data_IF_328673616761
#
_entry.id   IF_328673616761
#
_cell.length_a   1.000
_cell.length_b   1.000
_cell.length_c   1.000
_cell.angle_alpha   90.00
_cell.angle_beta   90.00
_cell.angle_gamma   90.00
#
_symmetry.space_group_name_H-M   'P 1'
#
loop_
_entity.id
_entity.type
_entity.pdbx_description
1 polymer ?
#
# COMPACT_ATOMS: atom_id res chain seq x y z
N UNK A 1 -9.13 15.59 15.63
CA UNK A 1 -9.14 14.32 14.87
C UNK A 1 -8.73 13.13 15.29
N UNK A 2 -7.63 12.83 15.77
CA UNK A 2 -7.22 12.08 16.65
C UNK A 2 -8.01 11.49 17.47
N UNK A 3 -8.58 12.02 18.60
CA UNK A 3 -9.64 11.85 19.47
C UNK A 3 -10.84 11.00 18.98
N UNK A 4 -11.34 11.30 17.63
CA UNK A 4 -12.35 10.94 16.77
C UNK A 4 -11.50 9.43 16.48
N UNK A 5 -10.58 9.40 15.67
CA UNK A 5 -9.80 8.04 14.92
C UNK A 5 -10.09 7.24 16.26
N UNK A 6 -9.31 7.41 17.63
CA UNK A 6 -9.14 6.47 18.64
C UNK A 6 -10.30 6.48 19.38
N UNK A 7 -11.57 7.14 19.44
CA UNK A 7 -12.79 6.58 20.10
C UNK A 7 -13.73 5.53 18.71
N UNK A 8 -13.58 5.63 17.19
CA UNK A 8 -14.25 5.18 16.67
C UNK A 8 -13.46 3.27 16.48
N UNK A 9 -11.78 3.39 16.54
CA UNK A 9 -10.88 2.12 16.57
C UNK A 9 -12.27 1.41 18.29
N UNK A 10 -11.75 2.20 18.92
CA UNK A 10 -12.12 1.30 20.27
C UNK A 10 -13.95 1.16 21.11
N UNK A 11 -14.71 2.06 19.94
CA UNK A 11 -16.12 1.96 20.09
C UNK A 11 -16.96 1.79 18.79
N UNK A 12 -16.52 2.11 17.84
CA UNK A 12 -17.03 1.50 16.23
C UNK A 12 -16.81 0.22 16.09
N UNK A 13 -18.29 0.21 15.65
CA UNK A 13 -18.36 -1.24 14.49
C UNK A 13 -17.06 -1.97 13.62
N UNK A 14 -16.10 -0.68 13.19
CA UNK A 14 -14.67 -1.72 12.44
C UNK A 14 -13.81 -1.75 13.73
N UNK A 15 -12.81 -2.63 13.79
CA UNK A 15 -12.20 -2.64 14.38
C UNK A 15 -10.74 -2.07 14.13
N UNK A 16 -10.64 -1.11 13.30
CA UNK A 16 -9.67 -0.58 12.24
C UNK A 16 -10.12 1.21 12.77
N UNK A 17 -11.07 1.35 12.97
CA UNK A 17 -11.90 2.62 12.75
C UNK A 17 -12.71 3.00 11.80
N UNK A 18 -13.92 3.81 11.39
CA UNK A 18 -14.67 4.59 10.85
C UNK A 18 -13.77 4.77 8.92
N UNK A 19 -14.05 3.90 7.87
CA UNK A 19 -12.94 4.52 6.99
C UNK A 19 -13.39 5.50 6.18
N UNK A 20 -14.47 6.39 6.81
CA UNK A 20 -14.57 8.20 6.46
C UNK A 20 -13.59 8.67 6.99
N UNK A 21 -13.05 8.45 8.41
CA UNK A 21 -12.05 8.98 9.20
C UNK A 21 -10.66 9.00 8.57
N UNK A 22 -10.56 7.47 7.97
CA UNK A 22 -8.95 6.86 7.45
C UNK A 22 -9.19 7.90 6.05
N UNK A 23 -10.27 8.02 5.40
CA UNK A 23 -10.64 9.28 4.43
C UNK A 23 -9.87 10.32 4.74
N UNK A 24 -10.38 11.20 6.04
CA UNK A 24 -10.48 12.76 5.80
C UNK A 24 -8.88 13.17 6.86
N UNK A 25 -8.24 11.91 6.99
CA UNK A 25 -7.07 11.97 7.83
C UNK A 25 -5.82 11.75 6.32
N UNK A 26 -6.24 10.86 5.57
CA UNK A 26 -5.40 10.65 4.59
C UNK A 26 -5.20 12.08 3.81
N UNK A 27 -6.31 12.73 3.75
CA UNK A 27 -6.40 14.08 2.93
C UNK A 27 -5.99 15.19 3.45
N UNK A 28 -6.01 15.24 4.87
CA UNK A 28 -5.78 15.69 5.74
C UNK A 28 -3.99 16.12 5.62
N UNK A 29 -3.16 14.72 6.22
CA UNK A 29 -1.72 14.22 5.77
C UNK A 29 -1.27 15.14 4.80
N UNK A 30 -2.07 14.85 3.75
CA UNK A 30 -1.60 14.81 2.09
C UNK A 30 -1.61 16.52 1.79
N UNK A 31 -2.45 17.34 2.39
CA UNK A 31 -2.72 18.52 1.94
C UNK A 31 -1.83 20.01 3.12
N UNK A 32 -1.77 19.23 4.34
CA UNK A 32 -1.41 19.97 5.66
C UNK A 32 0.22 19.61 5.90
N UNK A 33 0.50 18.68 5.41
CA UNK A 33 2.62 18.69 5.75
C UNK A 33 2.81 19.51 4.70
N UNK A 34 4.08 19.69 5.40
CA UNK A 34 5.26 20.54 4.65
C UNK A 34 5.87 19.35 3.69
N UNK A 35 7.04 18.54 4.19
CA UNK A 35 6.74 17.42 3.81
C UNK A 35 5.95 16.17 3.96
N UNK A 36 5.40 15.71 2.79
CA UNK A 36 4.62 14.33 2.71
C UNK A 36 5.14 12.90 3.19
N UNK A 37 4.76 12.80 4.26
CA UNK A 37 5.13 10.85 4.31
C UNK A 37 3.87 10.46 3.83
N UNK A 38 4.33 9.54 2.47
CA UNK A 38 3.58 9.34 1.50
C UNK A 38 3.06 7.79 2.02
N UNK A 39 3.53 6.89 3.12
CA UNK A 39 3.54 5.94 3.89
C UNK A 39 2.57 6.07 4.33
N UNK A 40 2.24 6.97 5.76
CA UNK A 40 1.41 7.23 6.92
C UNK A 40 -0.34 7.87 5.81
N UNK A 41 0.13 8.41 4.27
CA UNK A 41 -1.13 8.45 3.52
C UNK A 41 -1.50 7.92 3.20
N UNK A 42 -0.67 6.44 2.70
CA UNK A 42 -1.23 5.30 2.03
C UNK A 42 -1.59 4.67 3.09
N UNK A 43 -1.30 4.50 4.27
CA UNK A 43 -1.62 3.57 5.37
C UNK A 43 -3.34 4.23 5.91
N UNK A 44 -3.84 5.24 5.77
CA UNK A 44 -4.95 5.76 5.83
C UNK A 44 -5.40 4.86 4.42
N UNK A 45 -5.46 5.82 3.57
CA UNK A 45 -6.28 5.59 2.11
C UNK A 45 -6.74 3.86 1.64
N UNK A 46 -5.22 3.22 2.38
CA UNK A 46 -5.94 1.39 2.28
C UNK A 46 -6.51 1.04 2.91
N UNK A 47 -7.45 1.92 4.01
CA UNK A 47 -8.78 1.30 4.84
C UNK A 47 -9.69 2.85 4.76
N UNK A 48 -10.02 3.29 3.82
CA UNK A 48 -10.65 4.23 3.32
C UNK A 48 -11.76 3.54 2.18
N UNK A 49 -12.56 4.28 1.32
CA UNK A 49 -12.84 3.83 0.30
C UNK A 49 -12.83 4.24 -0.98
N UNK A 50 -12.47 5.22 -0.65
CA UNK A 50 -12.21 6.13 -2.13
C UNK A 50 -11.05 6.29 -3.06
N UNK A 51 -11.30 4.74 -3.64
CA UNK A 51 -9.97 4.47 -4.46
C UNK A 51 -9.39 5.51 -5.54
N UNK A 52 -10.30 6.38 -6.15
CA UNK A 52 -10.18 7.61 -7.08
C UNK A 52 -9.26 8.85 -6.49
N UNK A 53 -9.41 8.75 -5.25
CA UNK A 53 -9.10 9.76 -4.60
C UNK A 53 -7.85 9.66 -3.93
N UNK A 54 -7.42 8.30 -3.82
CA UNK A 54 -6.12 7.94 -3.64
C UNK A 54 -5.28 7.44 -5.16
N UNK A 55 -5.76 7.29 -5.93
CA UNK A 55 -5.01 7.03 -7.25
C UNK A 55 -4.62 8.62 -7.67
N UNK A 56 -5.79 9.15 -7.74
CA UNK A 56 -5.01 10.52 -7.68
C UNK A 56 -3.86 11.25 -7.12
N UNK A 57 -4.13 11.36 -5.42
CA UNK A 57 -3.36 11.48 -4.65
C UNK A 57 -1.49 10.91 -4.91
N UNK A 58 -1.43 9.67 -5.63
CA UNK A 58 -0.73 8.94 -5.84
C UNK A 58 -0.21 9.77 -6.93
N UNK A 59 -0.68 9.46 -8.00
CA UNK A 59 0.23 10.17 -9.19
C UNK A 59 0.36 11.85 -8.76
N UNK A 60 -0.19 12.50 -7.83
CA UNK A 60 0.20 13.90 -8.09
C UNK A 60 1.40 14.21 -6.90
N UNK A 61 1.83 13.50 -5.85
CA UNK A 61 3.13 12.54 -5.12
C UNK A 61 4.05 12.10 -6.32
N UNK A 62 4.02 11.54 -7.30
CA UNK A 62 4.45 10.95 -7.99
C UNK A 62 5.45 12.15 -8.76
N UNK A 63 4.89 13.22 -9.07
CA UNK A 63 5.43 14.87 -9.57
C UNK A 63 6.48 15.06 -8.68
N UNK A 64 5.91 15.01 -7.40
CA UNK A 64 7.24 15.09 -6.20
C UNK A 64 8.34 14.61 -5.81
N UNK A 65 8.20 13.37 -6.35
CA UNK A 65 9.63 12.20 -6.18
C UNK A 65 10.48 12.02 -6.90
N UNK A 66 11.74 11.94 -6.17
CA UNK A 66 12.83 12.10 -7.24
C UNK A 66 12.80 10.91 -8.54
N UNK A 67 13.15 11.36 -9.75
CA UNK A 67 13.53 10.66 -10.83
C UNK A 67 13.71 9.10 -10.67
N UNK A 68 12.94 8.42 -10.71
CA UNK A 68 13.51 6.59 -10.60
C UNK A 68 13.01 5.78 -9.29
N UNK A 69 12.30 7.19 -8.42
CA UNK A 69 11.27 6.52 -7.39
C UNK A 69 9.19 6.80 -6.76
N UNK A 70 9.15 7.10 -8.51
CA UNK A 70 8.05 7.33 -8.83
C UNK A 70 7.13 5.82 -8.71
N UNK A 71 7.66 5.34 -8.78
CA UNK A 71 7.41 3.25 -8.98
C UNK A 71 6.87 3.17 -7.93
N UNK A 72 7.85 3.62 -6.68
CA UNK A 72 7.75 2.48 -5.08
C UNK A 72 6.06 3.45 -4.74
N UNK A 73 5.64 4.68 -4.84
CA UNK A 73 4.27 5.16 -4.30
C UNK A 73 3.32 4.16 -5.08
N UNK A 74 3.34 3.76 -5.89
CA UNK A 74 2.44 2.53 -6.62
C UNK A 74 2.46 1.67 -5.87
N UNK A 75 3.70 0.81 -5.88
CA UNK A 75 3.72 -0.54 -5.37
C UNK A 75 3.67 -0.41 -4.29
N UNK A 76 3.55 0.50 -3.34
CA UNK A 76 3.85 0.36 -2.04
C UNK A 76 2.44 0.36 -1.47
N UNK A 77 1.62 1.70 -2.25
CA UNK A 77 -0.04 1.44 -2.38
C UNK A 77 -0.60 -0.32 -2.35
N UNK A 78 -0.20 -0.80 -3.31
CA UNK A 78 -0.46 -2.17 -3.98
C UNK A 78 -0.09 -2.88 -2.95
N UNK A 79 1.23 -3.23 -2.66
CA UNK A 79 1.51 -3.84 -1.43
C UNK A 79 0.50 -3.87 -0.17
N UNK A 80 0.51 -2.42 0.20
CA UNK A 80 -0.82 -2.11 1.43
C UNK A 80 -2.04 -2.88 1.46
N UNK A 81 -2.60 -2.68 0.84
CA UNK A 81 -3.97 -3.13 0.03
C UNK A 81 -3.45 -5.08 0.23
N UNK A 82 -2.43 -5.53 -0.42
CA UNK A 82 -2.26 -7.12 -0.51
C UNK A 82 -2.48 -7.23 1.36
N UNK A 83 -1.34 -6.74 1.76
CA UNK A 83 -1.18 -6.87 3.23
C UNK A 83 -2.08 -7.04 4.11
N UNK A 84 -3.51 -6.15 3.50
CA UNK A 84 -4.43 -7.00 4.54
C UNK A 84 -5.33 -7.40 4.01
N UNK A 85 -4.92 -8.87 3.13
CA UNK A 85 -5.64 -9.51 2.68
C UNK A 85 -7.14 -8.87 1.39
N UNK A 86 -6.62 -7.64 0.69
CA UNK A 86 -7.91 -7.01 0.05
C UNK A 86 -7.16 -6.79 -1.16
N UNK A 87 -7.48 -8.05 -1.87
CA UNK A 87 -6.67 -8.50 -3.30
C UNK A 87 -7.79 -7.70 -4.33
N UNK A 88 -9.22 -7.27 -4.05
CA UNK A 88 -9.98 -7.18 -4.81
C UNK A 88 -9.70 -5.47 -5.11
N UNK A 89 -9.68 -4.65 -4.07
CA UNK A 89 -9.29 -3.24 -4.15
C UNK A 89 -7.58 -2.83 -4.61
N UNK A 90 -6.58 -3.84 -4.86
CA UNK A 90 -5.52 -3.67 -5.30
C UNK A 90 -5.96 -3.64 -6.58
N UNK A 91 -6.54 -4.37 -7.29
CA UNK A 91 -6.70 -5.10 -8.18
C UNK A 91 -7.53 -3.11 -8.88
N UNK A 92 -8.34 -3.06 -8.32
CA UNK A 92 -8.52 -1.70 -8.92
C UNK A 92 -8.14 -0.39 -8.71
N UNK A 93 -7.54 -0.17 -7.62
CA UNK A 93 -6.50 0.87 -7.45
C UNK A 93 -5.48 0.81 -8.62
N UNK A 94 -5.13 -0.39 -9.51
CA UNK A 94 -3.98 0.04 -10.71
C UNK A 94 -5.12 0.21 -11.54
N UNK A 95 -6.03 -0.15 -11.89
CA UNK A 95 -6.81 0.26 -12.43
C UNK A 95 -7.74 1.97 -13.11
N UNK A 96 -7.51 2.41 -11.44
CA UNK A 96 -7.64 3.71 -11.25
C UNK A 96 -6.26 4.43 -11.31
N UNK A 97 -5.35 3.78 -10.93
CA UNK A 97 -4.20 4.43 -11.24
C UNK A 97 -3.88 4.55 -12.86
N UNK A 98 -4.11 3.50 -13.74
CA UNK A 98 -4.10 3.59 -15.11
C UNK A 98 -4.72 4.71 -15.46
N UNK A 99 -5.90 4.70 -15.42
CA UNK A 99 -7.18 5.68 -16.02
C UNK A 99 -6.24 6.83 -15.29
N UNK A 100 -6.19 7.40 -13.98
CA UNK A 100 -5.83 8.67 -13.93
C UNK A 100 -4.47 9.06 -14.75
N UNK A 101 -3.57 8.01 -14.94
CA UNK A 101 -1.91 8.63 -15.51
C UNK A 101 -2.51 9.04 -17.19
N UNK A 102 -3.22 8.07 -17.83
CA UNK A 102 -3.92 8.30 -18.86
C UNK A 102 -4.56 9.59 -19.19
N UNK A 103 -5.41 9.67 -17.97
CA UNK A 103 -6.30 10.82 -18.22
C UNK A 103 -5.09 12.55 -17.87
N UNK A 104 -4.19 12.29 -17.53
CA UNK A 104 -3.31 13.36 -17.31
C UNK A 104 -2.05 13.54 -18.63
N UNK A 105 -2.19 12.50 -19.58
CA UNK A 105 -1.23 11.79 -20.69
C UNK A 105 0.24 11.81 -20.21
N UNK A 106 0.09 10.99 -18.84
CA UNK A 106 1.10 10.20 -18.37
C UNK A 106 1.03 9.12 -18.54
N UNK A 107 2.71 8.58 -19.05
CA UNK A 107 3.05 7.28 -19.27
C UNK A 107 3.23 6.29 -17.68
N UNK A 108 2.76 5.20 -18.08
CA UNK A 108 2.44 4.18 -17.08
C UNK A 108 4.04 3.81 -16.53
N UNK A 109 4.76 3.74 -15.62
CA UNK A 109 6.26 3.52 -15.50
C UNK A 109 6.29 2.20 -16.12
N UNK A 110 7.67 1.59 -16.96
CA UNK A 110 7.71 0.48 -17.27
C UNK A 110 9.56 0.17 -16.93
N UNK A 111 8.93 0.00 -15.29
CA UNK A 111 9.77 -0.48 -14.19
C UNK A 111 10.40 -1.91 -14.25
N UNK A 112 10.66 -2.40 -13.72
CA UNK A 112 11.09 -3.60 -13.44
C UNK A 112 9.93 -4.09 -12.16
N UNK A 113 9.96 -3.29 -10.73
CA UNK A 113 8.90 -2.99 -9.61
C UNK A 113 7.36 -3.36 -10.38
N UNK A 114 7.24 -2.08 -11.55
CA UNK A 114 5.90 -2.46 -11.77
C UNK A 114 5.57 -3.39 -12.30
N UNK A 115 7.05 -4.46 -13.17
CA UNK A 115 6.43 -5.68 -13.32
C UNK A 115 6.40 -6.53 -12.87
N UNK A 116 6.54 -6.41 -11.74
CA UNK A 116 6.87 -7.56 -10.33
C UNK A 116 5.44 -7.07 -9.78
N UNK A 117 4.61 -6.00 -9.97
CA UNK A 117 3.19 -5.87 -8.72
C UNK A 117 2.28 -6.51 -10.16
N UNK A 118 2.54 -6.16 -11.28
CA UNK A 118 1.65 -6.90 -12.05
C UNK A 118 1.68 -8.35 -12.21
N UNK A 119 2.60 -9.17 -12.11
CA UNK A 119 2.51 -10.41 -11.86
C UNK A 119 2.30 -11.07 -10.65
N UNK A 120 2.55 -10.44 -9.80
CA UNK A 120 2.42 -10.47 -8.09
C UNK A 120 0.82 -10.78 -7.87
N UNK A 121 0.10 -9.51 -8.67
CA UNK A 121 -1.60 -9.14 -8.61
C UNK A 121 -2.24 -10.38 -9.09
N UNK A 122 -1.75 -10.80 -10.75
CA UNK A 122 -1.91 -12.07 -10.60
C UNK A 122 -1.74 -13.39 -10.16
N UNK A 123 -0.77 -13.62 -9.87
CA UNK A 123 0.13 -15.11 -8.76
C UNK A 123 -1.31 -15.32 -7.43
N UNK A 124 -1.30 -13.93 -6.99
CA UNK A 124 -2.14 -14.11 -5.81
C UNK A 124 -3.87 -14.50 -6.05
N UNK A 125 -4.10 -14.12 -7.70
CA UNK A 125 -5.87 -15.05 -7.66
C UNK A 125 -6.11 -16.47 -8.06
N UNK A 126 -4.69 -17.09 -7.55
CA UNK A 126 -4.40 -18.64 -7.70
C UNK A 126 -3.51 -18.86 -6.53
N UNK A 127 -3.76 -20.26 -5.80
CA UNK A 127 -3.47 -20.66 -4.88
C UNK A 127 -1.55 -21.64 -5.80
N UNK A 128 -1.01 -20.38 -5.48
CA UNK A 128 0.25 -20.19 -6.56
C UNK A 128 2.02 -20.15 -5.69
N UNK A 129 1.77 -20.68 -4.30
CA UNK A 129 2.84 -20.21 -3.05
C UNK A 129 4.38 -20.25 -3.75
N UNK A 130 4.63 -21.57 -4.38
CA UNK A 130 5.50 -21.60 -5.79
C UNK A 130 6.30 -20.82 -6.43
N UNK A 131 4.71 -20.12 -7.26
CA UNK A 131 5.43 -18.47 -8.06
C UNK A 131 6.01 -17.52 -7.55
N UNK A 132 4.68 -17.48 -6.04
CA UNK A 132 5.27 -16.67 -5.30
C UNK A 132 6.75 -16.24 -4.85
N UNK A 133 7.04 -16.85 -4.13
CA UNK A 133 8.40 -17.21 -3.81
C UNK A 133 9.40 -17.10 -4.95
N UNK A 134 9.08 -18.04 -6.27
CA UNK A 134 10.11 -17.19 -7.23
C UNK A 134 10.12 -15.69 -7.80
N UNK A 135 8.60 -15.43 -7.70
CA UNK A 135 8.74 -14.14 -8.08
C UNK A 135 9.45 -12.91 -7.06
N UNK A 136 9.37 -13.04 -5.82
CA UNK A 136 10.36 -12.57 -4.37
C UNK A 136 11.63 -12.47 -5.16
N UNK A 137 12.20 -14.14 -5.42
CA UNK A 137 13.46 -14.35 -5.69
C UNK A 137 13.98 -13.19 -7.05
N UNK A 138 13.33 -13.35 -7.59
CA UNK A 138 13.60 -12.59 -9.38
C UNK A 138 13.40 -11.38 -9.49
N UNK A 139 12.80 -10.37 -8.14
CA UNK A 139 12.76 -9.08 -8.31
C UNK A 139 12.96 -8.91 -7.28
N UNK A 140 13.92 -9.27 -6.84
CA UNK A 140 15.01 -8.99 -5.20
C UNK A 140 15.67 -7.26 -5.48
N UNK A 141 16.36 -7.40 -6.06
CA UNK A 141 16.78 -5.95 -6.26
C UNK A 141 15.81 -5.19 -6.45
N UNK A 142 14.91 -4.72 -7.45
CA UNK A 142 13.99 -4.24 -7.58
C UNK A 142 12.84 -3.43 -5.97
N UNK A 143 12.42 -5.07 -5.42
CA UNK A 143 12.11 -4.87 -4.19
C UNK A 143 12.68 -4.82 -2.81
N UNK A 144 13.97 -4.80 -2.64
CA UNK A 144 14.77 -3.82 -1.89
C UNK A 144 15.29 -2.66 -2.14
N UNK A 145 14.61 -1.89 -3.20
CA UNK A 145 14.59 -0.59 -3.04
C UNK A 145 13.68 0.42 -1.99
N UNK A 146 12.74 -0.44 -1.34
CA UNK A 146 12.21 -0.07 -0.02
C UNK A 146 12.02 -1.00 0.88
N UNK A 147 12.52 -0.50 2.22
CA UNK A 147 12.30 -1.74 2.90
C UNK A 147 11.43 -2.40 3.58
N UNK A 148 10.33 -1.68 3.06
CA UNK A 148 8.99 -1.83 3.97
C UNK A 148 8.36 -3.14 3.32
N UNK A 149 8.73 -3.03 1.47
CA UNK A 149 8.15 -3.88 0.39
C UNK A 149 8.15 -5.26 1.23
N UNK A 150 9.64 -5.89 2.25
CA UNK A 150 9.95 -7.16 2.22
C UNK A 150 8.69 -7.01 3.45
N UNK A 151 8.64 -6.10 4.24
CA UNK A 151 7.60 -6.91 5.80
C UNK A 151 5.91 -6.80 5.04
N UNK A 152 6.14 -5.87 4.35
CA UNK A 152 4.20 -6.31 3.49
C UNK A 152 4.25 -7.63 2.67
N UNK A 153 5.29 -7.83 2.38
CA UNK A 153 5.47 -9.18 1.42
C UNK A 153 5.33 -10.85 2.02
N UNK A 154 5.94 -10.54 3.49
CA UNK A 154 5.80 -11.40 4.59
C UNK A 154 4.41 -11.70 5.05
N UNK A 155 3.81 -10.32 5.21
CA UNK A 155 2.05 -10.39 5.46
C UNK A 155 1.21 -11.01 4.43
N UNK A 156 1.70 -10.41 2.99
CA UNK A 156 0.90 -11.20 1.70
C UNK A 156 0.86 -12.38 1.76
N UNK A 157 2.12 -13.23 2.12
CA UNK A 157 2.45 -14.60 2.15
C UNK A 157 1.41 -15.42 3.21
N UNK A 158 1.66 -14.27 4.30
CA UNK A 158 0.55 -15.03 5.56
C UNK A 158 -0.66 -15.01 5.01
N UNK A 159 -1.12 -13.73 4.58
CA UNK A 159 -2.82 -13.44 4.51
C UNK A 159 -3.68 -14.60 3.72
N UNK A 160 -2.37 -14.71 2.47
CA UNK A 160 -2.82 -15.73 0.85
C UNK A 160 -2.48 -16.93 1.33
N UNK A 161 -1.50 -17.49 1.82
CA UNK A 161 -0.74 -19.18 1.75
C UNK A 161 -0.54 -19.31 3.18
N UNK A 162 -1.29 -18.62 4.19
CA UNK A 162 -0.61 -18.83 5.52
C UNK A 162 0.54 -18.97 5.67
N UNK A 163 1.43 -18.98 5.32
CA UNK A 163 2.81 -18.99 5.76
C UNK A 163 3.37 -17.97 6.87
N UNK A 164 3.40 -18.71 8.43
CA UNK A 164 4.31 -18.26 8.71
C UNK A 164 5.30 -17.83 9.38
N UNK A 165 6.19 -16.57 8.66
CA UNK A 165 7.74 -16.91 8.74
C UNK A 165 7.87 -16.35 10.13
N UNK A 166 8.74 -17.08 11.32
CA UNK A 166 9.51 -16.86 12.18
C UNK A 166 10.55 -15.70 12.16
N UNK A 167 10.51 -14.30 11.87
CA UNK A 167 10.81 -13.57 11.57
C UNK A 167 11.07 -12.37 12.88
N UNK A 168 12.41 -12.19 13.65
CA UNK A 168 12.36 -11.09 15.17
C UNK A 168 12.03 -9.90 14.94
N UNK A 169 11.37 -9.60 13.33
CA UNK A 169 11.08 -8.02 13.07
C UNK A 169 9.82 -8.28 12.86
N UNK A 170 9.22 -9.54 12.66
CA UNK A 170 7.25 -9.37 12.69
C UNK A 170 6.68 -8.27 13.57
N UNK A 171 7.16 -8.23 14.86
CA UNK A 171 7.13 -7.49 15.63
C UNK A 171 7.22 -5.88 15.25
N UNK A 172 8.32 -5.62 14.81
CA UNK A 172 8.33 -3.96 14.30
C UNK A 172 7.19 -3.95 13.59
N UNK A 173 6.36 -4.32 12.31
CA UNK A 173 5.90 -3.98 11.61
C UNK A 173 4.57 -3.89 12.60
N UNK A 174 3.97 -4.52 13.32
CA UNK A 174 2.98 -4.71 14.50
C UNK A 174 3.36 -2.84 14.50
N UNK A 175 4.57 -2.71 15.37
CA UNK A 175 4.38 -1.61 16.15
C UNK A 175 4.57 -0.04 14.90
N UNK A 176 6.03 -0.24 13.56
CA UNK A 176 5.22 0.43 12.63
C UNK A 176 3.97 1.07 12.20
N UNK A 177 3.06 0.44 12.29
CA UNK A 177 1.59 0.07 11.82
C UNK A 177 0.71 0.85 13.58
N UNK A 178 1.12 0.27 14.47
CA UNK A 178 0.85 0.80 15.96
C UNK A 178 1.12 2.51 15.82
N UNK A 179 2.43 2.75 15.48
CA UNK A 179 2.99 4.23 15.53
C UNK A 179 2.37 5.39 14.57
N UNK A 180 2.23 4.43 13.03
CA UNK A 180 1.21 5.60 12.21
C UNK A 180 -0.08 5.79 12.61
N UNK A 181 -0.89 5.00 13.61
CA UNK A 181 -2.16 4.68 14.01
C UNK A 181 -2.23 5.71 15.79
N UNK A 182 -0.93 6.22 16.13
CA UNK A 182 -0.82 6.65 17.30
C UNK A 182 -0.56 8.09 17.14
N UNK A 183 -0.05 8.87 16.16
CA UNK A 183 -0.18 10.20 15.72
C UNK A 183 -0.97 10.90 14.86
#
# INVERSE_FOLDING_TARGET
>A
MLFFYRWSAEFGAHRYGSPELHEMLADYMYSQSPEVDMVKVSFHFVRGRNLKKFASTIINFMGKCYPGEDDLAIARAILMYLSLGNLRDANKLMDEVEKEMQSKNLDFPLSELMQFVNYLLLTLQRDALPLFNMLRQSYKSSTERDPLFNELLDEVAKKFYGVQRKNPLQGMFGDIFKMMGDE
#
